data_IF_767346765706
#
_entry.id   IF_767346765706
#
_cell.length_a   1.000
_cell.length_b   1.000
_cell.length_c   1.000
_cell.angle_alpha   90.00
_cell.angle_beta   90.00
_cell.angle_gamma   90.00
#
_symmetry.space_group_name_H-M   'P 1'
#
loop_
_entity.id
_entity.type
_entity.pdbx_description
1 polymer ?
#
# COMPACT_ATOMS: atom_id res chain seq x y z
N UNK A 1 -12.67 -12.83 -7.60
CA UNK A 1 -13.05 -12.04 -8.86
C UNK A 1 -11.37 -11.71 -9.62
N UNK A 2 -11.05 -11.12 -9.18
CA UNK A 2 -9.50 -9.87 -9.41
C UNK A 2 -8.97 -11.27 -10.43
N UNK A 3 -8.66 -12.95 -10.26
CA UNK A 3 -8.05 -13.72 -10.50
C UNK A 3 -8.86 -13.78 -12.46
N UNK A 4 -10.27 -13.69 -12.62
CA UNK A 4 -10.75 -13.94 -13.84
C UNK A 4 -9.97 -12.95 -15.01
N UNK A 5 -9.90 -11.80 -14.02
CA UNK A 5 -9.56 -10.48 -14.90
C UNK A 5 -8.15 -10.46 -15.27
N UNK A 6 -7.33 -11.21 -14.37
CA UNK A 6 -5.84 -11.32 -14.60
C UNK A 6 -6.09 -12.45 -15.46
N UNK A 7 -6.24 -13.18 -15.80
CA UNK A 7 -6.28 -13.88 -17.03
C UNK A 7 -6.46 -13.69 -18.56
N UNK A 8 -8.02 -12.88 -18.57
CA UNK A 8 -8.51 -11.60 -19.26
C UNK A 8 -7.06 -10.96 -20.08
N UNK A 9 -6.33 -10.08 -19.17
CA UNK A 9 -5.34 -9.50 -19.53
C UNK A 9 -4.01 -10.26 -19.88
N UNK A 10 -4.02 -11.14 -19.08
CA UNK A 10 -1.88 -11.73 -19.69
C UNK A 10 -2.45 -12.80 -20.65
N UNK A 11 -3.58 -13.74 -20.88
CA UNK A 11 -3.47 -14.49 -22.21
C UNK A 11 -3.22 -13.39 -23.50
N UNK A 12 -4.34 -12.46 -23.76
CA UNK A 12 -3.89 -11.93 -25.02
C UNK A 12 -2.82 -10.79 -24.74
N UNK A 13 -2.54 -10.71 -24.25
CA UNK A 13 -0.67 -10.03 -24.01
C UNK A 13 0.04 -11.18 -24.41
N UNK A 14 0.08 -12.07 -23.78
CA UNK A 14 0.70 -13.32 -24.10
C UNK A 14 1.17 -13.69 -25.11
N UNK A 15 -0.31 -14.21 -26.03
CA UNK A 15 -0.74 -14.03 -27.24
C UNK A 15 0.17 -13.48 -28.36
N UNK A 16 0.03 -11.67 -27.86
CA UNK A 16 0.25 -10.52 -28.80
C UNK A 16 1.76 -11.04 -28.62
N UNK A 17 2.77 -11.37 -27.57
CA UNK A 17 4.27 -11.43 -27.83
C UNK A 17 4.45 -12.45 -28.02
N UNK A 18 3.92 -13.60 -28.57
CA UNK A 18 4.45 -15.14 -28.99
C UNK A 18 4.12 -14.30 -30.45
N UNK A 19 3.04 -13.98 -30.92
CA UNK A 19 3.01 -13.49 -32.54
C UNK A 19 4.10 -12.96 -32.77
N UNK A 20 4.32 -11.69 -32.06
CA UNK A 20 5.22 -10.55 -32.17
C UNK A 20 6.62 -11.74 -32.39
N UNK A 21 6.49 -12.57 -31.75
CA UNK A 21 8.10 -12.80 -31.64
C UNK A 21 8.17 -13.94 -32.79
N UNK A 22 6.98 -14.80 -33.23
CA UNK A 22 7.20 -15.92 -34.58
C UNK A 22 7.23 -15.23 -35.71
N UNK A 23 6.77 -13.65 -35.42
CA UNK A 23 6.78 -13.18 -37.24
C UNK A 23 8.40 -12.52 -37.14
N UNK A 24 9.03 -11.91 -36.10
CA UNK A 24 9.93 -10.81 -36.17
C UNK A 24 11.37 -11.62 -35.70
N UNK A 25 11.59 -12.55 -36.34
CA UNK A 25 12.98 -13.57 -36.46
C UNK A 25 13.80 -12.93 -37.13
N UNK A 26 13.72 -11.82 -37.66
CA UNK A 26 14.95 -10.91 -38.29
C UNK A 26 15.88 -10.75 -37.90
N UNK A 27 17.04 -11.41 -37.96
CA UNK A 27 18.30 -10.93 -37.60
C UNK A 27 18.63 -9.11 -37.25
N UNK A 28 18.67 -8.29 -36.60
CA UNK A 28 19.14 -6.85 -36.82
C UNK A 28 20.12 -6.26 -36.55
N UNK A 29 21.34 -5.81 -37.24
CA UNK A 29 22.61 -5.30 -36.20
C UNK A 29 22.00 -4.28 -34.80
N UNK A 30 22.43 -4.73 -33.67
CA UNK A 30 22.58 -4.10 -32.28
C UNK A 30 23.01 -2.89 -32.26
N UNK A 31 23.69 -1.88 -32.47
CA UNK A 31 24.86 -1.50 -31.80
C UNK A 31 24.17 -0.59 -30.68
N UNK A 32 24.66 -1.08 -29.24
CA UNK A 32 24.78 -0.38 -28.00
C UNK A 32 25.76 0.95 -27.36
N UNK A 33 25.60 2.22 -28.57
CA UNK A 33 26.37 3.44 -28.13
C UNK A 33 26.10 3.79 -26.92
N UNK A 34 27.01 3.98 -25.53
CA UNK A 34 28.46 3.89 -25.49
C UNK A 34 28.98 2.51 -25.30
N UNK A 35 28.03 1.78 -25.13
CA UNK A 35 29.25 0.26 -25.05
C UNK A 35 29.34 -0.72 -26.59
N UNK A 36 30.77 -0.13 -26.62
CA UNK A 36 31.33 -0.52 -28.32
C UNK A 36 31.34 -1.97 -28.14
N UNK A 37 31.24 -3.27 -27.26
CA UNK A 37 30.97 -4.28 -26.87
C UNK A 37 30.28 -5.43 -27.33
N UNK A 38 28.83 -5.09 -27.90
CA UNK A 38 27.51 -5.35 -28.60
C UNK A 38 27.52 -5.09 -29.93
N UNK A 39 28.22 -5.30 -31.16
CA UNK A 39 27.51 -5.35 -32.18
C UNK A 39 27.31 -6.62 -32.36
N UNK A 40 25.93 -7.09 -32.29
CA UNK A 40 25.90 -8.12 -32.08
C UNK A 40 24.47 -8.17 -32.76
N UNK A 41 24.39 -9.25 -34.21
CA UNK A 41 23.17 -10.00 -34.54
C UNK A 41 21.92 -10.56 -33.92
N UNK A 42 21.10 -10.06 -33.60
CA UNK A 42 20.20 -10.04 -32.73
C UNK A 42 18.66 -10.28 -33.33
N UNK A 43 17.85 -11.32 -33.19
CA UNK A 43 16.64 -11.05 -33.54
C UNK A 43 15.89 -9.82 -32.78
N UNK A 44 15.18 -9.37 -33.75
CA UNK A 44 14.10 -8.20 -33.45
C UNK A 44 13.28 -8.19 -32.05
N UNK A 45 12.23 -9.17 -32.18
CA UNK A 45 11.84 -9.67 -31.02
C UNK A 45 12.56 -9.94 -29.44
N UNK A 46 13.51 -10.10 -29.32
CA UNK A 46 14.58 -10.31 -28.32
C UNK A 46 14.78 -8.66 -27.42
N UNK A 47 15.09 -7.83 -28.58
CA UNK A 47 15.25 -6.11 -27.49
C UNK A 47 13.97 -5.99 -27.31
N UNK A 48 12.75 -6.27 -27.97
CA UNK A 48 11.60 -5.75 -27.43
C UNK A 48 11.20 -7.00 -26.24
N UNK A 49 11.55 -7.77 -26.28
CA UNK A 49 10.97 -9.38 -24.86
C UNK A 49 12.15 -8.44 -23.54
N UNK A 50 13.42 -7.78 -23.92
CA UNK A 50 14.23 -7.60 -22.74
C UNK A 50 14.04 -5.78 -22.36
N UNK A 51 13.13 -5.31 -23.31
CA UNK A 51 13.05 -3.64 -22.80
C UNK A 51 11.61 -4.30 -21.94
N UNK A 52 10.53 -5.07 -22.44
CA UNK A 52 9.28 -5.44 -21.99
C UNK A 52 9.82 -5.82 -20.03
N UNK A 53 10.67 -6.63 -20.35
CA UNK A 53 11.15 -7.30 -19.16
C UNK A 53 12.07 -6.58 -18.09
N UNK A 54 12.66 -5.45 -18.34
CA UNK A 54 13.30 -4.34 -17.71
C UNK A 54 11.87 -3.47 -16.94
N UNK A 55 10.95 -3.08 -18.03
CA UNK A 55 9.86 -2.25 -17.86
C UNK A 55 8.98 -3.16 -16.89
N UNK A 56 8.81 -4.23 -17.00
CA UNK A 56 7.97 -5.23 -15.90
C UNK A 56 8.94 -5.13 -14.66
N UNK A 57 9.97 -4.98 -14.73
CA UNK A 57 10.63 -5.22 -13.09
C UNK A 57 10.86 -3.79 -12.27
N UNK A 58 11.00 -3.16 -13.14
CA UNK A 58 10.95 -1.98 -12.91
C UNK A 58 9.69 -1.16 -12.11
N UNK A 59 8.50 -1.66 -12.98
CA UNK A 59 7.25 -1.88 -12.46
C UNK A 59 6.86 -2.32 -11.06
N UNK A 60 7.59 -3.15 -11.47
CA UNK A 60 7.04 -4.09 -9.90
C UNK A 60 7.75 -3.38 -8.39
N UNK A 61 8.99 -2.97 -8.44
CA UNK A 61 9.76 -2.58 -7.87
C UNK A 61 9.06 -1.40 -7.55
N UNK A 62 8.51 -0.36 -8.07
CA UNK A 62 7.73 0.91 -7.92
C UNK A 62 6.65 0.88 -7.13
N UNK A 63 5.98 -0.18 -7.79
CA UNK A 63 4.72 -0.75 -6.93
C UNK A 63 5.17 -1.57 -5.62
N UNK A 64 6.20 -1.69 -5.08
CA UNK A 64 6.69 -2.51 -4.50
C UNK A 64 7.04 -1.67 -3.22
N UNK A 65 7.75 -0.44 -3.34
CA UNK A 65 7.81 0.73 -2.69
C UNK A 65 6.91 1.14 -2.58
N UNK A 66 5.73 1.47 -2.94
CA UNK A 66 4.21 2.37 -2.87
C UNK A 66 3.57 1.27 -2.10
N UNK A 67 3.57 -0.39 -2.10
CA UNK A 67 2.85 -1.07 -1.20
C UNK A 67 3.22 -0.99 0.09
N UNK A 68 4.81 -0.64 0.03
CA UNK A 68 5.59 -0.61 1.33
C UNK A 68 4.89 0.37 2.04
N UNK A 69 5.12 1.46 1.70
CA UNK A 69 4.48 2.99 2.23
C UNK A 69 2.66 2.64 2.52
N UNK A 70 1.93 2.36 1.72
CA UNK A 70 1.25 2.06 2.38
C UNK A 70 0.60 1.27 3.24
N UNK A 71 1.01 -0.07 3.26
CA UNK A 71 1.62 -0.68 4.69
C UNK A 71 1.91 0.18 5.73
N UNK A 72 2.77 0.91 5.91
CA UNK A 72 3.29 1.76 7.18
C UNK A 72 2.17 2.19 7.19
N UNK A 73 1.34 3.28 6.88
CA UNK A 73 0.39 4.22 6.77
C UNK A 73 -0.40 3.34 7.54
N UNK A 74 -1.24 1.90 6.72
CA UNK A 74 -1.63 1.53 7.89
C UNK A 74 -2.33 1.47 9.32
N UNK A 75 -0.43 0.66 9.31
CA UNK A 75 -0.03 0.76 11.19
C UNK A 75 -0.16 2.07 12.02
N UNK A 76 0.58 3.24 11.25
CA UNK A 76 0.24 4.16 12.09
C UNK A 76 -1.04 4.48 12.51
N UNK A 77 -2.05 4.96 11.49
CA UNK A 77 -3.44 4.59 11.30
C UNK A 77 -3.88 4.20 12.57
N UNK A 78 -3.82 2.55 12.55
CA UNK A 78 -4.40 1.76 13.38
C UNK A 78 -3.52 2.54 14.63
N UNK A 79 -2.34 2.59 15.28
CA UNK A 79 -1.78 3.25 16.67
C UNK A 79 -2.65 4.18 16.73
N UNK A 80 -2.81 5.50 16.14
CA UNK A 80 -3.08 6.09 15.97
C UNK A 80 -4.88 5.96 16.71
N UNK A 81 -5.48 5.07 16.41
CA UNK A 81 -7.06 5.09 16.61
C UNK A 81 -7.03 4.43 18.16
N UNK A 82 -5.95 3.27 18.27
CA UNK A 82 -5.79 3.22 19.67
C UNK A 82 -5.45 3.54 20.58
N UNK A 83 -4.70 5.19 20.31
CA UNK A 83 -4.42 5.59 21.52
C UNK A 83 -5.76 6.72 21.65
N UNK A 84 -6.42 7.18 20.47
CA UNK A 84 -7.74 8.00 20.69
C UNK A 84 -8.63 6.97 21.39
N UNK A 85 -8.76 5.63 21.33
CA UNK A 85 -10.06 5.02 22.13
C UNK A 85 -9.27 5.13 23.56
N UNK A 86 -8.15 4.92 24.22
CA UNK A 86 -7.69 4.73 25.16
C UNK A 86 -7.98 6.37 26.13
N UNK A 87 -7.26 7.73 25.23
CA UNK A 87 -7.50 8.84 25.50
C UNK A 87 -8.99 8.97 26.09
N UNK A 88 -10.27 8.71 25.23
CA UNK A 88 -11.58 8.44 25.33
C UNK A 88 -11.71 8.00 26.64
N UNK A 89 -11.78 6.33 26.85
CA UNK A 89 -11.59 5.74 28.03
C UNK A 89 -11.28 6.59 29.55
N UNK A 90 -9.66 7.07 29.29
CA UNK A 90 -9.32 7.91 30.42
C UNK A 90 -10.38 9.23 30.61
N UNK A 91 -10.85 9.75 29.61
CA UNK A 91 -11.62 10.72 29.87
C UNK A 91 -12.86 10.56 30.39
N UNK A 92 -13.51 9.37 29.90
CA UNK A 92 -14.69 8.98 30.81
C UNK A 92 -14.48 8.60 31.81
N UNK A 93 -13.47 7.82 32.42
CA UNK A 93 -13.29 7.17 33.41
C UNK A 93 -12.92 8.61 34.78
N UNK A 94 -12.47 9.62 33.93
CA UNK A 94 -12.17 10.79 34.79
C UNK A 94 -13.72 11.45 35.06
N UNK A 95 -14.25 11.84 34.09
CA UNK A 95 -15.17 12.39 34.33
C UNK A 95 -16.50 11.23 35.55
N UNK A 96 -16.51 10.27 35.71
CA UNK A 96 -16.86 9.38 36.46
C UNK A 96 -16.61 9.41 37.81
N UNK A 97 -15.15 9.43 37.88
CA UNK A 97 -14.93 9.75 39.14
C UNK A 97 -15.11 11.43 40.04
N UNK A 98 -15.45 12.33 39.04
CA UNK A 98 -15.34 13.94 39.47
C UNK A 98 -16.93 13.70 39.88
N UNK A 99 -18.08 12.39 39.10
CA UNK A 99 -19.51 12.57 39.43
C UNK A 99 -19.64 11.77 40.78
N UNK A 100 -18.92 10.77 41.04
CA UNK A 100 -18.67 9.97 42.06
C UNK A 100 -18.71 11.04 43.71
N UNK A 101 -17.53 12.06 43.18
CA UNK A 101 -16.64 12.33 44.19
C UNK A 101 -17.91 14.23 44.78
N UNK A 102 -18.33 14.50 43.62
CA UNK A 102 -19.49 15.32 43.89
C UNK A 102 -20.75 14.99 44.54
N UNK A 103 -21.03 13.36 44.46
CA UNK A 103 -21.99 12.72 45.28
C UNK A 103 -21.94 12.81 46.06
N UNK A 104 -21.02 12.03 46.52
CA UNK A 104 -20.17 11.37 47.80
C UNK A 104 -19.85 13.30 48.87
N UNK A 105 -19.84 14.32 48.35
CA UNK A 105 -19.96 15.36 48.52
C UNK A 105 -21.23 16.07 49.10
N UNK A 106 -22.21 15.68 48.22
CA UNK A 106 -23.92 16.43 48.36
C UNK A 106 -24.10 15.24 49.52
N UNK A 107 -23.90 13.87 49.40
CA UNK A 107 -24.79 13.23 50.18
C UNK A 107 -23.74 13.65 52.02
N UNK A 108 -22.80 14.19 52.08
CA UNK A 108 -22.24 14.74 53.26
C UNK A 108 -22.50 15.74 53.62
N UNK A 109 -22.94 16.21 53.05
CA UNK A 109 -23.45 17.90 53.61
C UNK A 109 -24.53 17.77 54.36
N UNK A 110 -23.81 18.65 55.86
CA UNK A 110 -25.14 18.63 57.29
C UNK A 110 -26.04 19.38 56.33
N UNK A 111 -27.77 18.46 56.62
CA UNK A 111 -28.72 19.62 56.80
C UNK A 111 -28.66 20.73 57.18
N UNK A 112 -28.40 22.01 57.00
CA UNK A 112 -28.65 23.02 58.25
C UNK A 112 -30.08 23.24 58.02
N UNK A 113 -30.15 23.41 59.59
CA UNK A 113 -30.89 23.83 60.47
C UNK A 113 -31.92 24.98 59.90
N UNK A 114 -33.65 24.57 59.98
CA UNK A 114 -34.37 25.06 59.40
C UNK A 114 -34.31 26.86 60.00
N UNK A 115 -33.90 28.04 58.61
CA UNK A 115 -33.65 28.96 59.56
C UNK A 115 -35.73 29.54 60.17
N UNK A 116 -34.89 29.26 61.61
CA UNK A 116 -36.16 30.19 62.47
C UNK A 116 -36.08 31.71 63.10
#
# INVERSE_FOLDING_TARGET
MAKVFYWIIVVPLAAAIIIFSVNNRTDVGLDLWPFDVVSASVPVYLIALVCMLAGFIAGGVIAWFSAGRTRSRARAEARRADQAERDLAAAENRIESLLSETEDADRNIPSLPPAA
#
